data_IF_580187453836
#
_entry.id   IF_580187453836
#
_cell.length_a   1.000
_cell.length_b   1.000
_cell.length_c   1.000
_cell.angle_alpha   90.00
_cell.angle_beta   90.00
_cell.angle_gamma   90.00
#
_symmetry.space_group_name_H-M   'P 1'
#
loop_
_entity.id
_entity.type
_entity.pdbx_description
1 polymer ?
#
# COMPACT_ATOMS: atom_id res chain seq x y z
N UNK A 1 7.41 8.39 13.57
CA UNK A 1 7.94 8.38 12.59
C UNK A 1 9.51 8.73 12.60
N UNK A 2 10.34 8.05 12.01
CA UNK A 2 11.72 8.82 12.00
C UNK A 2 11.49 9.53 10.35
N UNK A 3 12.58 11.12 10.52
CA UNK A 3 12.15 11.54 9.35
C UNK A 3 12.91 11.14 8.43
N UNK A 4 13.79 9.86 8.25
CA UNK A 4 14.38 9.18 7.43
C UNK A 4 13.41 8.22 6.25
N UNK A 5 12.74 7.71 7.19
CA UNK A 5 11.99 6.95 7.48
C UNK A 5 10.63 7.22 6.29
N UNK A 6 10.14 8.48 7.01
CA UNK A 6 9.00 9.61 6.21
C UNK A 6 9.80 10.00 4.97
N UNK A 7 10.69 10.25 4.50
CA UNK A 7 11.84 10.48 2.95
C UNK A 7 11.39 9.32 2.69
N UNK A 8 11.99 8.21 2.62
CA UNK A 8 11.97 6.97 2.16
C UNK A 8 10.42 6.49 1.25
N UNK A 9 9.06 6.76 2.52
CA UNK A 9 8.02 6.18 1.92
C UNK A 9 7.89 7.47 0.70
N UNK A 10 7.96 8.80 1.05
CA UNK A 10 7.26 9.73 0.06
C UNK A 10 8.06 9.56 -1.30
N UNK A 11 9.70 9.22 -0.95
CA UNK A 11 10.17 9.01 -2.41
C UNK A 11 9.25 7.77 -3.47
N UNK A 12 9.15 6.83 -2.77
CA UNK A 12 8.50 5.77 -3.21
C UNK A 12 6.53 5.61 -3.39
N UNK A 13 6.14 6.96 -2.91
CA UNK A 13 4.73 7.55 -3.35
C UNK A 13 4.69 8.01 -4.55
N UNK A 14 6.28 8.92 -4.96
CA UNK A 14 6.59 9.98 -6.07
C UNK A 14 6.74 8.93 -7.13
N UNK A 15 7.57 7.42 -7.10
CA UNK A 15 8.00 7.08 -7.68
C UNK A 15 6.85 5.60 -8.81
N UNK A 16 5.84 5.54 -7.36
CA UNK A 16 4.29 4.35 -7.76
C UNK A 16 3.34 6.16 -8.48
N UNK A 17 3.08 7.17 -7.69
CA UNK A 17 1.69 7.73 -8.85
C UNK A 17 2.47 8.92 -9.08
N UNK A 18 3.83 9.37 -9.19
CA UNK A 18 4.05 10.63 -9.40
C UNK A 18 4.72 11.65 -8.72
N UNK A 19 6.11 12.16 -9.43
CA UNK A 19 6.72 13.46 -8.49
C UNK A 19 6.10 14.34 -8.55
N UNK A 20 4.89 15.04 -9.23
CA UNK A 20 4.24 15.89 -9.41
C UNK A 20 3.28 15.96 -8.00
N UNK A 21 2.95 15.15 -7.17
CA UNK A 21 2.25 14.70 -6.37
C UNK A 21 2.60 15.39 -4.82
N UNK A 22 1.98 15.25 -4.24
CA UNK A 22 2.03 15.56 -2.80
C UNK A 22 1.25 14.42 -1.99
N UNK A 23 2.02 13.80 -1.26
CA UNK A 23 1.09 12.25 -0.73
C UNK A 23 0.65 13.03 1.28
N UNK A 24 -0.08 12.75 1.54
CA UNK A 24 -0.32 12.54 2.93
C UNK A 24 -0.33 11.17 3.55
N UNK A 25 0.48 10.76 4.53
CA UNK A 25 0.51 9.53 5.17
C UNK A 25 0.41 9.89 6.41
N UNK A 26 -0.83 8.85 6.83
CA UNK A 26 -1.62 8.98 8.39
C UNK A 26 -1.02 7.76 9.60
N UNK A 27 -0.91 7.30 10.21
CA UNK A 27 -1.44 6.52 11.06
C UNK A 27 -3.02 6.96 11.39
N UNK A 28 -3.65 5.63 11.52
CA UNK A 28 -5.34 5.69 11.80
C UNK A 28 -5.54 4.67 12.95
N UNK A 29 -6.14 4.92 14.12
CA UNK A 29 -6.15 4.26 15.39
C UNK A 29 -7.27 4.66 15.77
N UNK A 30 -8.15 3.78 16.49
CA UNK A 30 -9.54 3.92 16.95
C UNK A 30 -9.30 3.69 18.82
N UNK A 31 -8.67 2.69 18.72
CA UNK A 31 -8.64 1.59 20.12
C UNK A 31 -7.26 2.01 20.88
N UNK A 32 -5.53 2.49 19.91
CA UNK A 32 -4.27 2.33 20.36
C UNK A 32 -3.92 0.83 20.41
N UNK A 33 -4.64 -0.19 19.83
CA UNK A 33 -4.10 -1.26 19.71
C UNK A 33 -3.95 -2.05 18.12
N UNK A 34 -4.83 -1.30 17.71
CA UNK A 34 -4.81 -1.49 16.42
C UNK A 34 -4.67 -0.15 15.22
N UNK A 35 -3.30 -0.25 14.83
CA UNK A 35 -2.49 0.88 13.88
C UNK A 35 -3.03 0.19 12.26
N UNK A 36 -3.36 0.98 11.49
CA UNK A 36 -2.92 0.97 9.68
C UNK A 36 -2.10 2.42 9.53
N UNK A 37 -1.54 2.27 8.19
CA UNK A 37 -1.46 3.51 7.42
C UNK A 37 -1.83 3.96 6.35
N UNK A 38 -2.45 5.00 6.39
CA UNK A 38 -3.12 5.73 5.32
C UNK A 38 -2.11 6.19 4.26
N UNK A 39 -2.20 6.19 2.63
CA UNK A 39 -1.72 7.15 1.90
C UNK A 39 -3.04 7.69 0.70
N UNK A 40 -3.05 8.88 1.21
CA UNK A 40 -3.87 10.00 -0.02
C UNK A 40 -3.06 10.92 -0.47
N UNK A 41 -3.54 11.08 -1.72
CA UNK A 41 -2.63 12.71 -2.58
C UNK A 41 -3.04 13.55 -1.63
N UNK A 42 -2.30 14.44 -1.41
CA UNK A 42 -2.46 15.79 -1.11
C UNK A 42 -2.41 16.99 -2.02
N UNK A 43 -3.79 17.45 -1.74
CA UNK A 43 -4.04 18.94 -2.81
C UNK A 43 -3.85 19.90 -2.07
N UNK A 44 -3.40 19.97 -0.67
CA UNK A 44 -3.19 21.58 0.02
C UNK A 44 -4.15 22.29 0.62
N UNK A 45 -5.53 22.06 0.31
CA UNK A 45 -6.56 22.11 0.93
C UNK A 45 -7.77 21.13 1.10
N UNK A 46 -7.48 19.58 0.11
CA UNK A 46 -8.15 18.32 0.53
C UNK A 46 -7.42 17.39 0.23
N UNK A 47 -7.80 16.19 0.95
CA UNK A 47 -6.97 14.76 0.79
C UNK A 47 -7.60 14.49 -0.30
N UNK A 48 -7.29 13.63 -1.20
CA UNK A 48 -7.91 12.40 -2.18
C UNK A 48 -8.21 11.51 -1.54
N UNK A 49 -8.77 10.70 -2.36
CA UNK A 49 -9.32 8.98 -2.01
C UNK A 49 -8.05 8.63 -1.92
N UNK A 50 -8.67 7.44 -0.66
CA UNK A 50 -7.09 6.69 -0.22
C UNK A 50 -6.13 5.70 -1.48
N UNK A 51 -5.23 5.77 -1.27
CA UNK A 51 -4.24 5.36 -3.04
C UNK A 51 -3.56 3.81 -2.15
N UNK A 52 -3.63 3.75 -1.10
CA UNK A 52 -2.96 2.59 -0.19
C UNK A 52 -3.32 2.05 1.22
N UNK A 53 -3.85 1.32 1.66
CA UNK A 53 -3.67 0.99 3.10
C UNK A 53 -2.79 -0.62 3.59
N UNK A 54 -2.37 0.17 4.99
CA UNK A 54 -1.67 -1.25 5.20
C UNK A 54 -2.98 -2.21 6.19
N UNK A 55 -2.71 -3.69 5.77
CA UNK A 55 -4.01 -4.27 7.13
C UNK A 55 -3.21 -3.53 8.28
N UNK A 56 -4.09 -4.30 9.18
CA UNK A 56 -4.03 -3.78 10.74
C UNK A 56 -2.52 -4.28 11.12
N UNK A 57 -2.18 -3.94 11.99
CA UNK A 57 -0.57 -4.32 12.72
C UNK A 57 -1.30 -3.74 14.47
N UNK A 58 -0.30 -4.35 15.19
CA UNK A 58 -0.18 -4.48 16.46
C UNK A 58 0.07 -3.15 17.37
N UNK A 59 1.04 -2.30 16.48
CA UNK A 59 1.13 -1.48 16.60
C UNK A 59 1.60 -0.11 15.91
N UNK A 60 1.76 1.40 15.88
CA UNK A 60 1.90 2.41 15.13
C UNK A 60 3.57 1.82 14.51
N UNK A 61 4.22 1.50 14.91
CA UNK A 61 5.71 1.53 14.65
C UNK A 61 5.71 -0.04 13.54
N UNK A 62 4.90 -0.84 13.44
CA UNK A 62 4.49 -2.01 13.06
C UNK A 62 3.55 -1.83 11.43
N UNK A 63 2.42 -0.55 11.71
CA UNK A 63 2.13 -0.10 10.62
C UNK A 63 2.95 0.55 9.60
N UNK A 64 3.95 1.34 10.50
CA UNK A 64 5.01 2.34 9.74
C UNK A 64 5.88 1.07 8.79
N UNK A 65 6.48 0.09 9.46
CA UNK A 65 7.24 -1.13 8.57
C UNK A 65 6.68 -1.54 7.73
N UNK A 66 5.36 -1.91 8.14
CA UNK A 66 5.24 -2.73 6.96
C UNK A 66 4.53 -1.75 5.49
N UNK A 67 3.53 -0.59 5.85
CA UNK A 67 4.00 0.19 5.10
C UNK A 67 5.14 0.82 4.16
N UNK A 68 6.38 0.77 4.54
CA UNK A 68 7.63 0.85 3.96
C UNK A 68 8.03 -0.52 2.58
N UNK A 69 8.01 -1.48 3.69
CA UNK A 69 7.93 -3.20 2.93
C UNK A 69 7.29 -2.44 1.83
N UNK A 70 5.57 -2.73 2.14
CA UNK A 70 4.68 -2.53 0.54
C UNK A 70 4.55 -1.46 -0.66
N UNK A 71 5.68 -0.70 -0.19
CA UNK A 71 5.74 0.87 -1.26
C UNK A 71 6.89 0.71 -1.80
N UNK A 72 8.43 0.01 -0.82
CA UNK A 72 9.42 -0.52 -1.59
C UNK A 72 9.13 -1.52 -2.75
N UNK A 73 8.69 -2.42 -2.24
CA UNK A 73 8.41 -3.19 -3.44
C UNK A 73 7.70 -3.40 -4.59
N UNK A 74 6.40 -2.51 -4.23
CA UNK A 74 5.98 -1.63 -4.96
C UNK A 74 6.61 -1.05 -6.62
N UNK A 75 6.75 0.30 -5.64
CA UNK A 75 7.98 0.64 -6.68
C UNK A 75 9.02 0.09 -6.93
N UNK A 76 9.35 -1.35 -6.71
CA UNK A 76 10.59 -2.01 -7.83
C UNK A 76 9.56 -2.46 -9.02
N UNK A 77 8.67 -2.86 -8.62
CA UNK A 77 7.39 -3.36 -10.16
C UNK A 77 7.10 -2.57 -10.46
N UNK A 78 6.98 -0.99 -10.05
CA UNK A 78 6.61 0.23 -11.28
C UNK A 78 7.95 0.24 -12.08
N UNK A 79 9.09 0.67 -11.41
CA UNK A 79 10.23 0.72 -12.07
C UNK A 79 10.42 -0.09 -13.00
N UNK A 80 9.84 -1.25 -12.65
CA UNK A 80 9.89 -2.58 -14.19
C UNK A 80 10.23 -2.07 -15.08
N UNK A 81 8.36 -1.71 -15.17
CA UNK A 81 7.62 -0.86 -16.45
C UNK A 81 6.56 -2.11 -16.61
N UNK A 82 6.78 -2.89 -15.89
CA UNK A 82 5.69 -4.17 -16.41
C UNK A 82 4.20 -4.41 -15.44
N UNK A 83 3.38 -5.11 -16.43
CA UNK A 83 2.30 -5.39 -15.09
C UNK A 83 2.74 -6.45 -13.89
N UNK A 84 2.37 -6.20 -12.99
CA UNK A 84 2.21 -6.70 -11.74
C UNK A 84 1.58 -7.80 -11.72
N UNK A 85 2.51 -9.26 -11.32
CA UNK A 85 2.23 -10.40 -11.56
C UNK A 85 1.34 -10.86 -9.98
N UNK A 86 0.43 -12.09 -10.37
CA UNK A 86 -0.38 -12.61 -9.02
C UNK A 86 0.28 -12.53 -7.63
N UNK A 87 1.69 -12.99 -8.26
CA UNK A 87 2.81 -13.28 -7.21
C UNK A 87 3.17 -12.22 -6.00
N UNK A 88 3.30 -11.42 -7.09
CA UNK A 88 3.81 -9.73 -6.60
C UNK A 88 2.18 -9.19 -5.76
N UNK A 89 1.33 -9.11 -6.37
CA UNK A 89 0.26 -8.42 -5.95
C UNK A 89 0.37 -9.36 -4.45
N UNK A 90 0.36 -10.83 -4.18
CA UNK A 90 0.68 -11.28 -3.18
C UNK A 90 1.71 -11.11 -1.72
N UNK A 91 2.65 -10.74 -2.72
CA UNK A 91 3.92 -10.15 -1.45
C UNK A 91 3.54 -9.11 -0.92
N UNK A 92 2.93 -8.24 -2.19
CA UNK A 92 2.98 -6.69 -1.61
C UNK A 92 1.54 -6.67 -0.70
N UNK A 93 0.76 -7.29 -1.14
CA UNK A 93 -0.86 -6.72 -0.55
C UNK A 93 -1.33 -7.95 0.24
N UNK A 94 -0.80 -8.67 1.01
CA UNK A 94 -1.14 -9.87 1.47
C UNK A 94 -1.43 -9.52 3.49
N UNK A 95 -0.52 -8.46 3.47
CA UNK A 95 -0.52 -7.62 4.95
C UNK A 95 0.82 -8.66 5.50
N UNK A 96 0.66 -7.85 6.75
CA UNK A 96 2.36 -8.48 7.48
C UNK A 96 1.86 -9.61 7.89
N UNK A 97 3.51 -9.87 7.37
CA UNK A 97 3.76 -11.72 7.74
C UNK A 97 3.38 -12.82 6.14
N UNK A 98 2.69 -11.81 5.44
CA UNK A 98 1.33 -12.77 4.42
C UNK A 98 0.20 -13.57 5.16
N UNK A 99 -0.30 -12.74 6.09
CA UNK A 99 -1.47 -13.74 6.83
C UNK A 99 -3.15 -13.70 5.58
N UNK A 100 -2.55 -12.54 4.38
CA UNK A 100 -3.79 -12.73 4.15
C UNK A 100 -4.10 -13.34 2.90
N UNK A 101 -2.79 -13.80 2.82
CA UNK A 101 -2.68 -14.49 1.09
C UNK A 101 -3.75 -15.11 0.43
N UNK A 102 -4.18 -16.10 1.42
CA UNK A 102 -5.43 -17.00 1.09
C UNK A 102 -6.37 -16.53 0.62
N UNK A 103 -6.70 -14.93 1.52
CA UNK A 103 -8.01 -14.55 1.42
C UNK A 103 -7.62 -14.08 0.28
N UNK A 104 -6.69 -13.54 -0.35
CA UNK A 104 -5.98 -11.85 -1.59
C UNK A 104 -6.26 -13.14 -2.80
N UNK A 105 -5.52 -14.35 -2.63
CA UNK A 105 -5.33 -15.17 -3.69
C UNK A 105 -6.67 -15.28 -4.64
N UNK A 106 -7.52 -16.04 -3.73
CA UNK A 106 -9.29 -16.31 -4.17
C UNK A 106 -9.59 -15.08 -4.75
N UNK A 107 -9.43 -13.32 -4.04
CA UNK A 107 -10.12 -12.58 -4.63
C UNK A 107 -9.64 -12.38 -5.61
N UNK A 108 -8.35 -12.46 -5.98
CA UNK A 108 -7.77 -12.12 -7.29
C UNK A 108 -8.17 -12.84 -8.38
N UNK A 109 -8.32 -14.52 -8.45
CA UNK A 109 -8.64 -15.14 -9.39
C UNK A 109 -10.61 -15.00 -9.23
N UNK A 110 -11.61 -14.54 -8.15
CA UNK A 110 -12.26 -13.78 -8.64
C UNK A 110 -12.99 -13.27 -9.40
N UNK A 111 -11.74 -12.13 -9.23
CA UNK A 111 -12.34 -10.91 -10.57
C UNK A 111 -11.30 -11.09 -11.58
N UNK A 112 -10.53 -11.52 -11.86
CA UNK A 112 -9.79 -12.08 -12.86
C UNK A 112 -10.85 -13.01 -14.34
N UNK A 113 -11.57 -13.75 -13.25
CA UNK A 113 -12.78 -14.59 -13.99
C UNK A 113 -13.99 -13.79 -14.22
N UNK A 114 -14.31 -12.76 -13.40
CA UNK A 114 -15.46 -11.33 -13.68
C UNK A 114 -14.74 -10.95 -14.87
N UNK A 115 -13.81 -10.28 -15.13
CA UNK A 115 -13.33 -9.43 -16.21
C UNK A 115 -13.03 -10.07 -17.32
N UNK A 116 -13.30 -11.47 -17.71
CA UNK A 116 -12.95 -12.26 -18.54
C UNK A 116 -14.38 -12.44 -19.12
N UNK A 117 -15.28 -12.71 -18.78
CA UNK A 117 -16.25 -12.68 -18.93
C UNK A 117 -17.11 -11.26 -19.11
N UNK A 118 -16.64 -9.84 -18.83
CA UNK A 118 -16.69 -8.97 -19.69
C UNK A 118 -16.70 -8.40 -21.14
N UNK A 119 -15.83 -9.12 -21.37
CA UNK A 119 -14.51 -8.83 -22.42
C UNK A 119 -15.65 -10.08 -23.25
#
# INVERSE_FOLDING_TARGET
>A
MSKALGDRIEANCKIIWGNDSEYDIDTETDDYVNYLCCVRKDFGTKFGPPLTITDVCGSSEAAWAELDRMLRLWANVVKRGTPMTKDEKLEIFSGPEGDRTGLLSRSIDKFDRLNAKMT
#
